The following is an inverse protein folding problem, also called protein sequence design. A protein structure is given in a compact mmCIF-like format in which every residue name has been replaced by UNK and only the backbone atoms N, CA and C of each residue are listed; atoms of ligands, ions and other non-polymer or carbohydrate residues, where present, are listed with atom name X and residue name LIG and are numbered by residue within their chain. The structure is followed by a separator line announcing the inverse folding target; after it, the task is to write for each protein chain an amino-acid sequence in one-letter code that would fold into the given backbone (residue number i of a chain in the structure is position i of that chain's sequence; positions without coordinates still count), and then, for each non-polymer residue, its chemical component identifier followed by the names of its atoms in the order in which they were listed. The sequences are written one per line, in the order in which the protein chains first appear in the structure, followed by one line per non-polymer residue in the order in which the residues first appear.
data_IF_194526660121
#
_entry.id   IF_194526660121
#
_cell.length_a   1.000
_cell.length_b   1.000
_cell.length_c   1.000
_cell.angle_alpha   90.00
_cell.angle_beta   90.00
_cell.angle_gamma   90.00
#
_symmetry.space_group_name_H-M   'P 1'
#
loop_
_entity.id
_entity.type
_entity.pdbx_description
1 polymer ?
#
# COMPACT_ATOMS: atom_id res chain seq x y z
N UNK A 1 14.23 2.09 29.19
CA UNK A 1 13.19 2.35 28.71
C UNK A 1 12.90 1.83 27.52
N UNK A 2 11.52 1.92 27.19
CA UNK A 2 10.70 1.34 26.24
C UNK A 2 10.49 2.25 25.37
N UNK A 3 11.40 2.76 24.00
CA UNK A 3 11.03 3.87 23.31
C UNK A 3 10.66 2.91 21.95
N UNK A 4 9.01 3.54 21.87
CA UNK A 4 7.87 2.53 20.81
C UNK A 4 8.05 3.92 20.05
N UNK A 5 8.57 3.54 18.62
CA UNK A 5 8.77 4.02 17.42
C UNK A 5 9.26 3.37 16.18
N UNK A 6 8.37 3.45 14.45
CA UNK A 6 6.98 3.88 14.76
C UNK A 6 6.43 3.00 14.35
N UNK A 7 5.11 2.67 14.78
CA UNK A 7 3.27 2.31 14.02
C UNK A 7 3.70 2.17 12.25
N UNK A 8 3.52 0.71 11.66
CA UNK A 8 3.49 1.00 10.47
C UNK A 8 1.91 -0.18 10.27
N UNK A 9 0.93 0.99 9.62
CA UNK A 9 -0.11 0.85 9.03
C UNK A 9 0.15 0.15 7.40
N UNK A 10 -0.84 -0.90 7.41
CA UNK A 10 -0.29 -0.90 5.87
C UNK A 10 -1.76 -1.72 5.52
N UNK A 11 -2.82 -0.34 4.04
CA UNK A 11 -4.35 -0.37 4.05
C UNK A 11 -4.76 -1.75 3.43
N UNK A 12 -6.34 -1.98 3.78
CA UNK A 12 -6.46 -3.47 3.73
C UNK A 12 -6.06 -4.41 2.39
N UNK A 13 -6.35 -5.50 2.38
CA UNK A 13 -6.44 -6.80 1.45
C UNK A 13 -8.03 -7.18 1.60
N UNK A 14 -8.63 -6.57 0.63
CA UNK A 14 -10.24 -6.73 0.93
C UNK A 14 -10.41 -8.33 0.64
N UNK A 15 -10.66 -9.19 1.19
CA UNK A 15 -10.82 -10.65 1.23
C UNK A 15 -12.25 -10.86 2.01
N UNK A 16 -12.65 -10.08 2.60
CA UNK A 16 -14.11 -10.00 3.24
C UNK A 16 -14.82 -8.48 2.99
N UNK A 17 -16.31 -8.68 2.93
CA UNK A 17 -17.12 -7.19 2.88
C UNK A 17 -16.66 -6.42 4.15
N UNK A 18 -15.87 -6.54 4.92
CA UNK A 18 -15.02 -5.68 6.51
C UNK A 18 -13.84 -5.58 6.21
N UNK A 19 -13.54 -4.31 6.41
CA UNK A 19 -12.36 -3.61 6.35
C UNK A 19 -11.22 -4.20 7.20
N UNK A 20 -10.09 -4.37 6.66
CA UNK A 20 -9.51 -4.84 8.15
C UNK A 20 -8.02 -3.83 8.32
N UNK A 21 -8.05 -3.70 9.27
CA UNK A 21 -6.98 -3.27 10.33
C UNK A 21 -5.47 -3.71 10.09
N UNK A 22 -4.46 -3.97 10.14
CA UNK A 22 -3.11 -4.29 10.85
C UNK A 22 -2.51 -3.40 11.41
N UNK A 23 -2.32 -3.51 12.79
CA UNK A 23 -1.31 -3.02 13.95
C UNK A 23 -0.22 -3.34 13.57
N UNK A 24 1.09 -2.81 13.00
CA UNK A 24 2.69 -2.93 13.56
C UNK A 24 3.27 -2.11 14.45
N UNK A 25 3.89 -2.33 15.58
CA UNK A 25 4.77 -1.56 16.26
C UNK A 25 5.90 -2.00 16.11
N UNK A 26 6.73 -0.63 15.42
CA UNK A 26 8.38 -0.56 15.61
C UNK A 26 8.81 -0.04 16.95
N UNK A 27 9.79 -0.89 17.34
CA UNK A 27 10.37 -0.24 18.70
C UNK A 27 11.88 -0.60 18.67
N UNK A 28 12.74 0.37 19.71
CA UNK A 28 14.16 -0.35 20.15
C UNK A 28 14.47 -0.84 21.32
N UNK A 29 14.95 -1.81 21.22
CA UNK A 29 15.22 -3.23 22.18
C UNK A 29 16.72 -3.45 22.10
N UNK A 30 17.47 -2.86 23.12
CA UNK A 30 19.18 -2.92 23.23
C UNK A 30 19.59 -2.31 22.32
N UNK A 31 19.08 -1.33 21.51
CA UNK A 31 19.88 -0.73 20.40
C UNK A 31 19.38 -1.47 19.05
N UNK A 32 19.02 -2.40 19.13
CA UNK A 32 18.34 -2.82 17.90
C UNK A 32 16.64 -2.60 17.36
N UNK A 33 16.76 -2.09 16.19
CA UNK A 33 15.46 -1.84 15.56
C UNK A 33 14.33 -3.05 15.49
N UNK A 34 13.19 -3.40 16.50
CA UNK A 34 12.49 -4.62 16.18
C UNK A 34 11.10 -4.21 15.40
N UNK A 35 10.57 -4.87 14.62
CA UNK A 35 9.32 -4.62 13.83
C UNK A 35 8.81 -5.78 14.03
N UNK A 36 7.49 -5.82 14.63
CA UNK A 36 6.49 -6.89 14.93
C UNK A 36 4.62 -6.40 14.56
N UNK A 37 4.06 -7.51 13.59
CA UNK A 37 2.73 -7.56 13.78
C UNK A 37 2.36 -7.69 14.47
N UNK A 38 1.35 -7.01 15.56
CA UNK A 38 0.90 -6.67 16.76
C UNK A 38 -0.47 -7.59 16.73
N UNK A 39 -1.38 -7.24 15.48
CA UNK A 39 -2.59 -7.52 15.62
C UNK A 39 -3.05 -7.11 14.21
N UNK A 40 -4.12 -8.01 13.63
CA UNK A 40 -5.44 -7.56 12.79
C UNK A 40 -6.66 -7.50 13.31
N UNK A 41 -6.83 -6.53 13.12
CA UNK A 41 -8.39 -6.17 13.89
C UNK A 41 -9.22 -5.63 12.92
N UNK A 42 -10.78 -6.23 12.45
CA UNK A 42 -11.60 -5.62 11.42
C UNK A 42 -12.22 -4.07 11.85
N UNK A 43 -12.64 -3.37 11.14
CA UNK A 43 -12.86 -1.67 11.34
C UNK A 43 -14.07 -1.86 10.75
N UNK A 44 -14.89 -1.66 11.92
CA UNK A 44 -16.74 -1.66 11.47
C UNK A 44 -17.07 -0.32 11.37
N UNK A 45 -16.07 0.57 11.59
CA UNK A 45 -15.89 2.36 11.44
C UNK A 45 -14.83 2.92 10.79
N UNK A 46 -14.86 3.45 9.85
CA UNK A 46 -13.66 3.60 8.81
C UNK A 46 -13.35 4.98 9.40
N UNK A 47 -13.97 5.66 10.21
CA UNK A 47 -14.00 7.57 10.54
C UNK A 47 -12.60 7.36 11.74
N UNK A 48 -11.92 8.28 11.37
CA UNK A 48 -10.72 8.19 12.32
C UNK A 48 -11.07 8.61 13.76
N UNK A 49 -12.31 8.89 13.99
CA UNK A 49 -12.44 8.69 15.85
C UNK A 49 -12.70 7.04 15.63
N UNK A 50 -12.99 6.32 15.03
CA UNK A 50 -13.60 5.02 15.23
C UNK A 50 -11.91 4.00 14.93
N UNK A 51 -11.32 4.24 14.20
CA UNK A 51 -9.64 3.79 13.99
C UNK A 51 -9.23 4.61 15.30
N UNK A 52 -8.97 5.70 15.93
CA UNK A 52 -8.49 5.97 17.10
C UNK A 52 -8.85 5.02 18.50
N UNK A 53 -9.94 4.62 18.25
CA UNK A 53 -11.04 4.04 19.52
C UNK A 53 -10.04 2.38 19.50
N UNK A 54 -10.29 1.80 18.33
CA UNK A 54 -9.93 0.52 18.24
C UNK A 54 -8.43 0.35 17.91
N UNK A 55 -7.83 1.19 17.62
CA UNK A 55 -6.33 1.28 17.92
C UNK A 55 -5.87 1.36 19.37
N UNK A 56 -6.55 2.17 20.14
CA UNK A 56 -6.50 2.30 21.80
C UNK A 56 -6.61 1.31 22.85
N UNK A 57 -7.84 0.75 22.31
CA UNK A 57 -8.74 -0.58 22.71
C UNK A 57 -7.69 -1.78 22.35
N UNK A 58 -6.99 -1.60 21.23
CA UNK A 58 -6.07 -3.04 20.73
C UNK A 58 -4.63 -3.17 21.86
N UNK A 59 -4.63 -1.61 21.87
CA UNK A 59 -2.99 -1.26 22.57
C UNK A 59 -3.67 -1.24 23.98
N UNK A 60 -4.18 -1.21 25.07
CA UNK A 60 -4.44 -1.33 26.17
C UNK A 60 -4.77 -2.23 26.31
N UNK A 61 -5.61 -3.39 25.36
CA UNK A 61 -5.94 -4.94 25.72
C UNK A 61 -4.55 -5.46 25.95
N UNK A 62 -3.19 -5.00 25.40
CA UNK A 62 -1.90 -5.71 25.29
C UNK A 62 -1.35 -4.53 26.41
N UNK A 63 -1.63 -3.87 27.28
CA UNK A 63 -1.25 -3.27 28.12
C UNK A 63 0.13 -2.20 27.55
N UNK A 64 -0.06 -1.58 25.71
CA UNK A 64 1.08 -0.37 25.96
C UNK A 64 -0.26 0.58 26.22
N UNK A 65 0.90 1.46 26.34
CA UNK A 65 0.75 2.83 26.30
C UNK A 65 0.53 3.88 25.67
N UNK A 66 -0.34 4.19 24.94
CA UNK A 66 -0.75 5.17 23.65
C UNK A 66 0.25 6.41 23.51
N UNK A 67 -0.09 6.84 24.57
CA UNK A 67 0.75 8.01 25.17
C UNK A 67 2.41 7.47 24.64
N UNK A 68 2.72 6.73 24.60
CA UNK A 68 4.18 6.56 24.26
C UNK A 68 4.32 6.07 23.08
N UNK A 69 3.04 6.28 22.06
CA UNK A 69 3.53 6.47 20.84
C UNK A 69 3.97 7.67 19.85
N UNK A 70 5.30 7.48 19.95
CA UNK A 70 6.44 8.56 19.12
C UNK A 70 5.70 9.06 17.80
N UNK A 71 5.34 8.08 17.11
CA UNK A 71 5.25 8.29 15.84
C UNK A 71 3.93 7.41 15.34
N UNK A 72 3.18 7.67 14.05
CA UNK A 72 2.49 6.65 13.12
C UNK A 72 3.06 6.72 11.80
N UNK A 73 2.54 5.66 10.71
CA UNK A 73 2.80 5.77 9.26
C UNK A 73 1.38 5.38 8.53
N UNK A 74 0.84 5.72 8.43
CA UNK A 74 -0.54 5.68 7.78
C UNK A 74 -0.24 6.09 6.11
N UNK A 75 -1.19 5.42 4.85
CA UNK A 75 -1.47 6.39 3.65
C UNK A 75 -2.36 7.62 4.19
N UNK A 76 -2.86 7.97 2.52
CA UNK A 76 -3.29 9.64 2.42
C UNK A 76 -4.59 9.85 2.88
N UNK A 77 -5.57 8.48 3.45
CA UNK A 77 -7.06 8.31 3.52
C UNK A 77 -7.32 9.60 4.33
N UNK A 78 -8.57 10.31 3.92
CA UNK A 78 -8.65 11.36 5.00
C UNK A 78 -9.11 10.78 6.12
N UNK A 79 -9.63 9.76 6.17
CA UNK A 79 -10.27 9.50 7.90
C UNK A 79 -8.47 8.85 8.47
N UNK A 80 -7.74 8.75 7.84
CA UNK A 80 -6.31 9.03 8.89
C UNK A 80 -5.80 10.56 9.24
N UNK A 81 -6.01 11.04 7.81
CA UNK A 81 -4.85 12.35 7.89
C UNK A 81 -6.07 13.35 8.15
N UNK A 82 -7.19 13.06 8.41
CA UNK A 82 -8.26 14.71 8.56
C UNK A 82 -7.79 15.62 9.69
N UNK A 83 -7.12 16.88 9.29
CA UNK A 83 -6.92 17.91 10.43
C UNK A 83 -7.63 17.73 11.76
N UNK A 84 -9.10 17.49 11.42
CA UNK A 84 -10.01 17.80 13.05
C UNK A 84 -10.45 16.73 13.71
N UNK A 85 -10.27 15.28 12.66
CA UNK A 85 -10.98 14.48 13.08
C UNK A 85 -10.60 12.79 12.16
N UNK A 86 -9.32 12.88 11.96
CA UNK A 86 -8.56 12.00 11.07
C UNK A 86 -8.11 11.66 12.76
N UNK A 87 -7.63 10.19 12.49
CA UNK A 87 -6.39 9.10 13.66
C UNK A 87 -5.15 10.10 13.45
N UNK A 88 -4.52 10.67 12.80
CA UNK A 88 -3.21 11.28 13.27
C UNK A 88 -3.52 12.58 14.19
N UNK A 89 -4.92 13.42 14.24
CA UNK A 89 -5.22 14.60 14.74
C UNK A 89 -4.97 13.96 16.02
N UNK A 90 -6.11 13.04 16.37
CA UNK A 90 -6.62 12.21 17.53
C UNK A 90 -5.21 11.92 18.32
N UNK A 91 -4.13 10.99 17.67
CA UNK A 91 -2.89 10.67 18.07
C UNK A 91 -2.17 11.94 18.37
N UNK A 92 -2.30 12.51 18.09
CA UNK A 92 -1.45 14.10 18.42
C UNK A 92 -2.02 14.73 19.83
N UNK A 93 -3.40 14.64 19.72
CA UNK A 93 -4.42 15.22 21.02
C UNK A 93 -3.36 14.41 22.17
N UNK A 94 -3.29 13.07 21.95
CA UNK A 94 -2.61 12.19 23.48
C UNK A 94 -1.39 11.72 23.61
N UNK A 95 -0.18 12.06 22.60
CA UNK A 95 1.22 11.68 22.78
C UNK A 95 1.67 13.58 22.04
N UNK A 96 2.07 14.39 23.08
CA UNK A 96 2.63 15.23 22.97
C UNK A 96 3.56 15.81 22.08
N UNK A 97 4.19 14.65 21.43
CA UNK A 97 5.57 14.33 20.78
C UNK A 97 4.95 13.63 19.41
N UNK A 98 4.00 13.27 18.79
CA UNK A 98 3.41 12.42 18.20
C UNK A 98 4.11 12.95 16.96
N UNK A 99 4.50 12.10 15.84
CA UNK A 99 4.95 12.72 14.60
C UNK A 99 4.46 11.60 13.57
N UNK A 100 4.01 12.15 12.55
CA UNK A 100 2.96 11.55 11.59
C UNK A 100 4.27 11.07 10.37
N UNK A 101 4.60 10.50 9.74
CA UNK A 101 4.93 9.60 8.40
C UNK A 101 4.24 8.85 7.33
N UNK A 102 4.22 9.84 6.54
CA UNK A 102 3.26 9.18 5.38
C UNK A 102 3.86 8.31 4.74
N UNK A 103 2.85 7.35 4.50
CA UNK A 103 3.07 6.18 3.44
C UNK A 103 3.83 6.86 2.07
N UNK A 104 5.55 6.79 1.82
CA UNK A 104 5.73 6.64 0.89
C UNK A 104 5.53 6.33 -0.07
N UNK A 105 4.87 4.70 0.28
CA UNK A 105 4.75 3.83 -0.90
C UNK A 105 3.18 4.57 -1.86
N UNK A 106 2.14 5.15 -1.43
CA UNK A 106 1.11 5.69 -1.06
C UNK A 106 1.67 7.53 -2.39
N UNK A 107 2.37 7.78 -1.36
CA UNK A 107 3.00 9.03 -2.22
C UNK A 107 3.71 8.95 -3.59
N UNK A 108 4.27 7.75 -3.99
CA UNK A 108 5.12 7.38 -4.88
C UNK A 108 3.76 7.01 -6.17
N UNK A 109 3.15 6.33 -5.51
CA UNK A 109 1.89 5.84 -5.92
C UNK A 109 1.13 7.43 -6.57
N UNK A 110 0.70 8.40 -6.09
CA UNK A 110 0.42 9.37 -6.51
C UNK A 110 0.76 10.28 -7.48
N UNK A 111 1.93 10.50 -7.58
CA UNK A 111 3.59 10.55 -8.26
C UNK A 111 3.02 10.19 -9.56
N UNK A 112 3.30 8.80 -9.89
CA UNK A 112 3.33 8.49 -10.77
C UNK A 112 2.13 8.25 -11.44
N UNK A 113 0.83 8.02 -10.72
CA UNK A 113 -0.47 8.27 -11.59
C UNK A 113 -0.84 9.73 -12.04
N UNK A 114 -0.20 10.68 -11.48
CA UNK A 114 -0.21 12.59 -12.11
C UNK A 114 0.73 12.47 -13.19
N UNK A 115 1.72 11.79 -13.23
CA UNK A 115 2.69 11.97 -14.29
C UNK A 115 2.37 11.06 -15.12
N UNK A 116 1.26 9.80 -15.16
CA UNK A 116 1.04 9.17 -16.60
C UNK A 116 -0.17 9.67 -17.03
N UNK A 117 -0.79 10.11 -16.41
CA UNK A 117 -2.08 11.57 -16.80
C UNK A 117 -1.79 12.79 -17.65
N UNK A 118 -0.42 13.43 -17.13
CA UNK A 118 -0.34 14.49 -17.76
C UNK A 118 0.43 14.49 -19.02
N UNK A 119 1.15 13.62 -19.56
CA UNK A 119 1.50 12.96 -20.84
C UNK A 119 1.29 12.41 -21.38
N UNK A 120 0.60 13.01 -22.90
CA UNK A 120 -0.33 12.12 -23.56
C UNK A 120 0.13 10.66 -24.40
N UNK A 121 1.34 10.79 -24.80
CA UNK A 121 2.20 9.07 -24.77
C UNK A 121 2.10 8.83 -23.66
N UNK A 122 1.79 8.87 -22.61
CA UNK A 122 1.64 8.05 -21.23
C UNK A 122 -0.37 7.60 -21.35
N UNK A 123 -0.89 8.38 -21.43
CA UNK A 123 -2.40 8.82 -21.47
C UNK A 123 -2.38 7.48 -22.48
N UNK A 124 -2.35 7.79 -23.67
CA UNK A 124 -2.78 7.30 -25.26
C UNK A 124 -2.56 5.52 -24.39
N UNK A 125 -1.07 5.46 -24.42
CA UNK A 125 -0.62 3.97 -24.37
C UNK A 125 -1.18 3.26 -23.06
N UNK A 126 -1.41 3.76 -21.54
CA UNK A 126 -2.03 2.64 -20.61
C UNK A 126 -3.39 3.24 -20.82
N UNK A 127 -4.66 3.69 -22.10
CA UNK A 127 -5.78 3.94 -22.38
C UNK A 127 -6.11 2.47 -23.58
N UNK A 128 -4.55 2.25 -24.51
CA UNK A 128 -4.38 1.22 -25.34
C UNK A 128 -4.55 0.19 -24.49
N UNK A 129 -3.75 -0.30 -23.53
CA UNK A 129 -3.64 -1.96 -23.02
C UNK A 129 -4.96 -1.69 -22.30
N UNK A 130 -5.72 -0.47 -21.82
CA UNK A 130 -6.87 -0.75 -21.10
C UNK A 130 -7.82 -1.55 -21.75
N UNK A 131 -7.90 -1.01 -22.38
CA UNK A 131 -9.08 -0.94 -23.86
C UNK A 131 -8.63 -2.27 -24.32
N UNK A 132 -7.48 -3.28 -24.82
CA UNK A 132 -7.46 -4.46 -25.14
C UNK A 132 -7.49 -5.58 -24.04
N UNK A 133 -7.35 -5.06 -22.94
CA UNK A 133 -7.80 -5.82 -21.38
C UNK A 133 -9.38 -6.01 -21.59
N UNK A 134 -9.60 -4.88 -22.09
CA UNK A 134 -11.56 -4.86 -21.93
C UNK A 134 -12.21 -5.72 -23.21
N UNK A 135 -11.56 -5.89 -23.92
CA UNK A 135 -11.67 -6.57 -25.23
C UNK A 135 -11.51 -8.06 -25.18
N UNK A 136 -10.38 -8.30 -24.54
CA UNK A 136 -10.13 -9.59 -24.34
C UNK A 136 -11.10 -10.32 -23.03
N UNK A 137 -11.30 -9.64 -22.02
CA UNK A 137 -12.33 -10.08 -21.32
C UNK A 137 -14.01 -10.06 -21.46
N UNK A 138 -14.37 -9.39 -22.49
CA UNK A 138 -15.39 -9.36 -22.96
C UNK A 138 -16.21 -10.75 -23.64
N UNK A 139 -15.18 -11.38 -24.29
CA UNK A 139 -15.36 -12.36 -24.48
C UNK A 139 -14.43 -13.68 -23.88
N UNK A 140 -15.24 -14.91 -23.74
CA UNK A 140 -14.43 -16.24 -23.12
C UNK A 140 -13.76 -16.67 -24.04
N UNK A 141 -14.15 -16.63 -25.36
CA UNK A 141 -13.27 -17.45 -26.33
C UNK A 141 -12.11 -16.32 -27.02
N UNK A 142 -12.21 -15.09 -26.86
CA UNK A 142 -11.06 -13.94 -27.01
C UNK A 142 -9.97 -14.86 -26.12
N UNK A 143 -10.16 -14.68 -24.68
CA UNK A 143 -9.75 -14.69 -23.45
C UNK A 143 -9.26 -16.33 -23.38
N UNK A 144 -9.67 -17.41 -24.12
CA UNK A 144 -8.89 -18.78 -24.10
C UNK A 144 -7.81 -18.88 -25.69
N UNK A 145 -8.17 -18.10 -26.29
CA UNK A 145 -7.16 -17.93 -27.55
C UNK A 145 -5.91 -17.35 -27.16
N UNK A 146 -5.87 -15.73 -26.31
CA UNK A 146 -4.83 -15.09 -25.77
C UNK A 146 -3.99 -15.68 -24.67
N UNK A 147 -4.97 -16.81 -23.78
CA UNK A 147 -3.94 -17.70 -22.26
C UNK A 147 -3.11 -18.87 -23.26
N UNK A 148 -3.64 -19.12 -24.42
CA UNK A 148 -2.81 -20.12 -25.54
C UNK A 148 -1.79 -19.79 -26.22
N UNK A 149 -2.03 -18.47 -26.40
CA UNK A 149 -0.74 -18.02 -27.70
C UNK A 149 0.63 -17.13 -26.78
N UNK A 150 -0.75 -16.58 -24.75
CA UNK A 150 1.09 -16.20 -24.21
C UNK A 150 1.48 -18.02 -23.70
N UNK A 151 0.58 -18.56 -23.00
CA UNK A 151 0.97 -19.90 -22.79
C UNK A 151 2.29 -20.44 -23.61
N UNK A 152 2.01 -20.14 -24.82
CA UNK A 152 3.87 -21.42 -25.88
C UNK A 152 4.62 -20.09 -25.64
N UNK A 153 4.59 -18.75 -25.33
CA UNK A 153 5.57 -17.99 -25.78
C UNK A 153 6.65 -17.81 -24.41
N UNK A 154 5.76 -17.82 -23.34
CA UNK A 154 6.43 -16.80 -22.40
C UNK A 154 6.58 -17.79 -20.98
N UNK A 155 5.83 -19.32 -20.80
CA UNK A 155 6.25 -20.01 -19.84
C UNK A 155 5.08 -20.03 -18.85
N UNK A 156 4.62 -21.05 -18.71
CA UNK A 156 3.27 -21.39 -18.01
C UNK A 156 2.70 -20.89 -16.95
N UNK A 157 3.74 -19.98 -16.21
CA UNK A 157 3.73 -19.66 -14.46
C UNK A 157 3.25 -18.45 -14.29
N UNK A 158 3.42 -17.39 -14.79
CA UNK A 158 3.37 -15.73 -14.56
C UNK A 158 2.16 -14.82 -14.78
N UNK A 159 1.86 -15.19 -15.69
CA UNK A 159 0.83 -14.02 -16.54
C UNK A 159 0.16 -14.38 -17.79
N UNK A 160 -1.11 -14.90 -16.83
CA UNK A 160 -2.33 -15.33 -18.05
C UNK A 160 -3.43 -14.39 -17.99
N UNK A 161 -3.19 -13.66 -17.17
CA UNK A 161 -4.76 -12.84 -17.62
C UNK A 161 -4.25 -10.95 -17.44
N UNK A 162 -4.43 -10.56 -18.44
CA UNK A 162 -4.18 -8.70 -18.41
C UNK A 162 -5.39 -8.27 -17.32
N UNK A 163 -5.09 -7.65 -16.12
CA UNK A 163 -5.48 -7.05 -15.25
C UNK A 163 -5.87 -5.89 -15.80
N UNK A 164 -7.46 -5.18 -15.62
CA UNK A 164 -7.39 -4.25 -15.84
C UNK A 164 -6.52 -3.01 -14.76
N UNK A 165 -6.49 -1.66 -15.81
CA UNK A 165 -5.77 -1.02 -14.98
C UNK A 165 -6.42 0.02 -14.38
N UNK A 166 -6.83 -0.73 -13.22
CA UNK A 166 -7.37 0.23 -11.78
C UNK A 166 -6.58 1.42 -11.68
N UNK A 167 -7.50 2.53 -11.47
CA UNK A 167 -6.85 3.92 -11.00
C UNK A 167 -5.74 3.85 -9.62
N UNK A 168 -5.92 3.18 -8.60
CA UNK A 168 -5.72 3.04 -7.39
C UNK A 168 -4.10 2.57 -6.68
N UNK A 169 -3.78 1.59 -8.07
CA UNK A 169 -2.63 1.46 -7.75
C UNK A 169 -1.43 1.33 -9.41
N UNK A 170 -0.50 1.66 -8.73
CA UNK A 170 0.90 1.99 -10.02
C UNK A 170 1.79 0.36 -10.43
N UNK A 171 1.57 -0.59 -9.37
CA UNK A 171 1.96 -1.86 -9.80
C UNK A 171 0.84 -2.13 -10.86
N UNK A 172 -0.04 -1.77 -11.13
CA UNK A 172 -1.30 -2.21 -12.19
C UNK A 172 -1.19 -1.44 -13.46
N UNK A 173 -0.72 -0.72 -13.47
CA UNK A 173 -0.08 -0.42 -14.34
C UNK A 173 1.14 -0.83 -15.29
N UNK A 174 2.57 -1.08 -14.24
CA UNK A 174 3.70 -1.86 -14.32
C UNK A 174 3.30 -3.20 -14.93
N UNK A 175 2.64 -3.71 -14.14
CA UNK A 175 1.93 -5.24 -14.28
C UNK A 175 1.39 -5.19 -15.84
N UNK A 176 0.23 -4.48 -16.16
CA UNK A 176 0.13 -4.87 -17.34
C UNK A 176 1.01 -4.52 -18.54
N UNK A 177 1.89 -3.21 -18.26
CA UNK A 177 2.93 -3.27 -19.15
C UNK A 177 4.01 -4.70 -19.83
N UNK A 178 3.93 -5.09 -18.09
CA UNK A 178 4.89 -6.35 -18.42
C UNK A 178 4.09 -7.93 -18.41
N UNK A 179 2.85 -7.94 -19.16
CA UNK A 179 1.93 -8.96 -19.47
C UNK A 179 2.32 -8.90 -20.87
N UNK A 180 2.15 -7.82 -21.41
CA UNK A 180 1.90 -7.27 -23.09
C UNK A 180 3.53 -7.35 -23.15
N UNK A 181 4.92 -6.42 -22.59
CA UNK A 181 5.96 -6.02 -23.56
C UNK A 181 7.12 -7.26 -22.45
N UNK A 182 6.66 -7.96 -21.57
CA UNK A 182 7.62 -8.82 -20.70
C UNK A 182 7.83 -8.43 -19.96
N UNK A 183 8.91 -8.78 -18.89
CA UNK A 183 9.77 -7.62 -18.01
C UNK A 183 10.68 -7.48 -18.52
N UNK A 184 11.04 -5.99 -18.68
CA UNK A 184 12.48 -5.52 -19.04
C UNK A 184 13.51 -5.54 -17.63
N UNK A 185 14.67 -6.33 -18.44
CA UNK A 185 15.88 -7.25 -17.47
C UNK A 185 15.71 -5.88 -16.41
N UNK A 186 15.78 -4.58 -16.30
CA UNK A 186 16.26 -3.33 -15.41
C UNK A 186 14.94 -2.55 -15.47
N UNK A 187 13.74 -3.41 -14.59
CA UNK A 187 12.63 -2.28 -14.00
C UNK A 187 12.84 -1.70 -13.04
N UNK A 188 12.71 -0.03 -13.25
CA UNK A 188 12.51 1.11 -12.36
C UNK A 188 11.87 0.15 -10.78
N UNK A 189 11.09 -0.83 -11.35
CA UNK A 189 10.85 -1.29 -9.91
C UNK A 189 11.07 -2.31 -8.90
N UNK A 190 12.59 -2.69 -9.39
CA UNK A 190 13.68 -3.70 -8.99
C UNK A 190 14.36 -2.41 -8.40
N UNK A 191 15.03 -1.62 -8.64
CA UNK A 191 15.72 -0.04 -8.28
C UNK A 191 14.74 0.12 -7.04
N UNK A 192 13.31 0.34 -7.14
CA UNK A 192 12.82 0.84 -6.29
C UNK A 192 12.45 0.21 -4.97
N UNK A 193 11.88 -0.96 -5.23
CA UNK A 193 11.33 -2.09 -4.44
C UNK A 193 12.90 -2.08 -3.61
N UNK A 194 14.25 -2.21 -3.83
CA UNK A 194 15.34 -1.49 -3.01
C UNK A 194 15.61 -0.39 -2.24
N UNK A 195 14.97 0.03 -3.01
CA UNK A 195 15.41 1.56 -2.44
C UNK A 195 14.22 1.70 -1.33
N UNK A 196 12.96 1.08 -1.06
CA UNK A 196 11.76 1.11 -0.18
C UNK A 196 12.76 0.10 0.50
N UNK A 197 13.26 -0.72 0.45
CA UNK A 197 14.14 -1.78 1.24
C UNK A 197 15.24 -1.15 1.96
N UNK A 198 15.81 -0.41 0.96
CA UNK A 198 17.18 1.03 1.79
C UNK A 198 16.30 1.50 2.55
N UNK A 199 15.67 2.36 2.20
CA UNK A 199 14.82 3.15 3.11
C UNK A 199 13.97 2.69 4.73
N UNK A 200 13.44 1.63 4.50
CA UNK A 200 13.57 0.64 5.82
C UNK A 200 14.70 0.54 6.17
N UNK A 201 15.71 0.93 5.77
CA UNK A 201 16.77 0.92 6.75
C UNK A 201 18.11 2.17 7.11
N UNK A 202 17.31 2.90 6.06
CA UNK A 202 17.64 4.35 6.57
C UNK A 202 16.74 5.23 7.40
N UNK A 203 16.11 4.89 7.95
CA UNK A 203 15.12 5.30 8.95
C UNK A 203 15.93 4.91 10.17
N UNK A 204 17.12 4.46 9.90
CA UNK A 204 18.00 4.29 11.49
C UNK A 204 18.40 5.09 11.57
N UNK A 205 17.42 6.03 12.55
CA UNK A 205 17.97 7.14 13.55
C UNK A 205 18.24 6.41 14.78
#
# INVERSE_FOLDING_TARGET
MQNIIPFRWIPPKIITSIDQCSIIIRYVFKGIICERLHSVVPSNNGTGQGLFNLLSQTLEHHKIDSRKCLSDSTDGAASYHGQYKGLQSKLADVADHHVHIWCYAHVLNLVLTDTTKCCVAAVSFFSLIQNLATFLRTSYRRMAVWIEVVGKEMGQEKMKRLKLIGETRWSRKSNAAAVIFGRFEKTFCQYFCKTADMFINYLKF
#
